data_IF_587476848995
#
_entry.id   IF_587476848995
#
_cell.length_a   1.000
_cell.length_b   1.000
_cell.length_c   1.000
_cell.angle_alpha   90.00
_cell.angle_beta   90.00
_cell.angle_gamma   90.00
#
_symmetry.space_group_name_H-M   'P 1'
#
loop_
_entity.id
_entity.type
_entity.pdbx_description
1 polymer ?
#
# COMPACT_ATOMS: atom_id res chain seq x y z
N UNK A 1 -0.56 -33.36 -13.25
CA UNK A 1 0.32 -32.46 -12.10
C UNK A 1 0.47 -30.79 -12.58
N UNK A 2 0.64 -30.78 -13.75
CA UNK A 2 0.43 -28.42 -13.93
C UNK A 2 -1.27 -28.22 -14.15
N UNK A 3 -2.04 -29.17 -13.94
CA UNK A 3 -3.31 -28.38 -14.09
C UNK A 3 -3.91 -27.57 -12.73
N UNK A 4 -3.22 -28.45 -11.22
CA UNK A 4 -3.80 -27.41 -10.37
C UNK A 4 -3.30 -26.42 -10.28
N UNK A 5 -1.90 -25.77 -10.54
CA UNK A 5 -1.53 -24.61 -9.96
C UNK A 5 -1.70 -23.40 -10.85
N UNK A 6 -2.27 -23.57 -12.33
CA UNK A 6 -3.66 -22.74 -12.88
C UNK A 6 -4.63 -22.45 -11.95
N UNK A 7 -5.37 -23.59 -11.91
CA UNK A 7 -6.63 -23.50 -11.49
C UNK A 7 -6.64 -22.66 -9.82
N UNK A 8 -5.75 -22.83 -9.25
CA UNK A 8 -5.15 -22.56 -7.94
C UNK A 8 -4.66 -20.47 -8.12
N UNK A 9 -4.38 -20.49 -9.08
CA UNK A 9 -3.64 -19.32 -9.88
C UNK A 9 -4.92 -18.17 -10.03
N UNK A 10 -6.20 -19.06 -10.85
CA UNK A 10 -7.52 -18.51 -11.16
C UNK A 10 -8.23 -18.31 -10.05
N UNK A 11 -8.32 -19.01 -9.06
CA UNK A 11 -9.25 -19.51 -7.54
C UNK A 11 -8.40 -18.42 -6.70
N UNK A 12 -7.06 -17.42 -6.69
CA UNK A 12 -6.55 -16.80 -6.12
C UNK A 12 -6.55 -15.05 -7.08
N UNK A 13 -6.76 -15.55 -8.04
CA UNK A 13 -6.89 -14.37 -9.24
C UNK A 13 -9.04 -13.91 -8.71
N UNK A 14 -9.30 -14.93 -8.70
CA UNK A 14 -10.85 -15.06 -8.52
C UNK A 14 -11.17 -14.62 -6.43
N UNK A 15 -10.48 -14.38 -6.01
CA UNK A 15 -10.39 -14.04 -4.28
C UNK A 15 -9.57 -13.09 -4.36
N UNK A 16 -9.59 -12.43 -5.57
CA UNK A 16 -9.59 -10.37 -5.33
C UNK A 16 -10.43 -10.14 -5.12
N UNK A 17 -10.91 -10.17 -3.69
CA UNK A 17 -11.44 -9.62 -2.63
C UNK A 17 -11.90 -8.08 -3.32
N UNK A 18 -12.92 -7.62 -3.44
CA UNK A 18 -13.43 -6.45 -4.10
C UNK A 18 -12.54 -4.99 -3.88
N UNK A 19 -11.85 -4.28 -4.49
CA UNK A 19 -10.20 -3.90 -3.76
C UNK A 19 -11.50 -3.14 -2.79
N UNK A 20 -10.52 -2.20 -1.84
CA UNK A 20 -11.13 -1.92 -0.43
C UNK A 20 -10.95 -0.41 -0.50
N UNK A 21 -10.16 0.03 -2.11
CA UNK A 21 -10.49 1.45 -2.40
C UNK A 21 -10.02 1.65 -3.73
N UNK A 22 -10.25 2.76 -4.63
CA UNK A 22 -10.51 3.20 -5.99
C UNK A 22 -10.10 4.51 -5.88
N UNK A 23 -9.01 4.83 -6.84
CA UNK A 23 -8.97 6.26 -6.63
C UNK A 23 -8.36 6.65 -8.22
N UNK A 24 -8.80 7.60 -9.03
CA UNK A 24 -8.54 8.26 -10.41
C UNK A 24 -8.21 9.84 -10.55
N UNK A 25 -6.87 10.03 -11.00
CA UNK A 25 -5.94 11.23 -11.40
C UNK A 25 -6.18 11.48 -12.49
N UNK A 26 -6.80 12.65 -12.78
CA UNK A 26 -6.98 12.96 -14.34
C UNK A 26 -6.62 14.82 -14.17
N UNK A 27 -6.30 14.91 -15.62
CA UNK A 27 -6.36 16.58 -15.96
C UNK A 27 -7.42 16.98 -16.04
N UNK A 28 -7.88 18.08 -15.10
CA UNK A 28 -9.29 19.22 -15.09
C UNK A 28 -8.82 20.28 -14.92
N UNK A 29 -9.20 21.55 -15.73
CA UNK A 29 -8.85 22.36 -15.94
C UNK A 29 -7.27 22.56 -16.46
N UNK A 30 -6.70 21.84 -17.01
CA UNK A 30 -5.29 22.17 -17.12
C UNK A 30 -4.08 21.50 -15.53
N UNK A 31 -5.36 21.36 -14.54
CA UNK A 31 -4.61 20.21 -13.67
C UNK A 31 -5.00 19.12 -12.75
N UNK A 32 -3.48 18.29 -12.74
CA UNK A 32 -4.21 17.03 -11.87
C UNK A 32 -5.06 17.16 -10.92
N UNK A 33 -6.10 16.44 -10.89
CA UNK A 33 -7.44 16.15 -9.93
C UNK A 33 -8.29 14.51 -10.38
N UNK A 34 -8.39 14.58 -8.78
CA UNK A 34 -8.69 13.61 -8.25
C UNK A 34 -10.43 13.65 -8.87
N UNK A 35 -10.48 12.39 -9.99
CA UNK A 35 -12.14 12.32 -10.03
C UNK A 35 -12.70 11.35 -10.06
N UNK A 36 -12.08 10.58 -9.23
CA UNK A 36 -13.05 9.12 -8.94
C UNK A 36 -12.23 8.61 -7.43
N UNK A 37 -12.64 8.71 -6.39
CA UNK A 37 -12.11 8.07 -5.00
C UNK A 37 -13.53 7.59 -4.46
N UNK A 38 -13.02 6.04 -4.01
CA UNK A 38 -13.90 4.87 -3.21
C UNK A 38 -12.79 4.73 -2.41
N UNK A 39 -13.37 4.24 -1.00
CA UNK A 39 -12.42 3.27 0.04
C UNK A 39 -14.08 3.09 0.72
N UNK A 40 -13.37 1.75 1.32
CA UNK A 40 -14.29 1.27 2.28
C UNK A 40 -13.27 0.67 3.47
N UNK A 41 -13.99 0.24 4.40
CA UNK A 41 -13.21 -0.08 5.45
C UNK A 41 -12.57 -1.82 5.32
N UNK A 42 -10.99 -1.49 5.37
CA UNK A 42 -10.22 -0.69 6.91
C UNK A 42 -9.74 0.70 6.04
N UNK A 43 -9.93 0.79 4.50
CA UNK A 43 -9.08 2.15 4.18
C UNK A 43 -9.83 3.02 4.36
N UNK A 44 -9.22 4.65 4.00
CA UNK A 44 -9.99 5.54 3.83
C UNK A 44 -8.41 6.63 2.62
N UNK A 45 -8.78 7.50 1.85
CA UNK A 45 -7.78 8.11 1.41
C UNK A 45 -8.19 9.62 1.93
N UNK A 46 -7.37 10.30 1.92
CA UNK A 46 -7.34 11.79 2.13
C UNK A 46 -6.75 12.59 1.36
N UNK A 47 -7.54 13.31 0.60
CA UNK A 47 -7.03 14.00 -0.36
C UNK A 47 -6.90 15.92 0.00
N UNK A 48 -5.94 16.25 0.40
CA UNK A 48 -5.78 17.88 1.01
C UNK A 48 -5.51 18.84 0.30
N UNK A 49 -6.18 19.92 -0.43
CA UNK A 49 -6.13 20.91 -1.68
C UNK A 49 -4.94 21.60 -1.39
N UNK A 50 -4.02 21.42 -0.41
CA UNK A 50 -3.16 22.44 0.09
C UNK A 50 -1.80 22.09 0.28
N UNK A 51 -1.19 21.25 -0.22
CA UNK A 51 0.04 20.61 0.25
C UNK A 51 1.40 21.23 -0.66
N UNK A 52 1.57 21.70 -1.22
CA UNK A 52 2.78 22.70 -2.23
C UNK A 52 1.86 24.24 -2.65
N UNK A 53 3.10 24.59 -3.16
CA UNK A 53 2.66 26.08 -3.95
C UNK A 53 1.48 25.70 -4.95
N UNK A 54 1.08 26.77 -5.19
CA UNK A 54 -0.27 26.96 -6.18
C UNK A 54 -0.05 26.71 -7.66
N UNK A 55 1.28 26.50 -7.84
CA UNK A 55 2.06 26.36 -9.00
C UNK A 55 2.40 24.84 -9.16
N UNK A 56 2.42 23.99 -8.36
CA UNK A 56 2.68 22.46 -8.02
C UNK A 56 1.69 22.09 -8.61
N UNK A 57 1.74 21.66 -10.12
CA UNK A 57 0.45 21.09 -10.17
C UNK A 57 0.35 19.01 -9.93
N UNK A 58 0.57 18.58 -8.69
CA UNK A 58 0.29 17.62 -8.25
C UNK A 58 -0.90 17.21 -7.04
N UNK A 59 -1.17 15.99 -7.16
CA UNK A 59 -2.15 15.62 -6.02
C UNK A 59 -1.53 14.85 -4.84
N UNK A 60 -1.98 15.69 -3.83
CA UNK A 60 -0.76 14.24 -2.67
C UNK A 60 -2.74 13.84 -2.40
N UNK A 61 -2.40 12.33 -1.93
CA UNK A 61 -2.98 11.47 -1.42
C UNK A 61 -3.04 10.59 -0.33
N UNK A 62 -3.02 10.92 1.12
CA UNK A 62 -2.82 10.07 2.46
C UNK A 62 -3.53 9.14 2.37
N UNK A 63 -3.14 7.79 2.10
CA UNK A 63 -3.11 6.40 2.31
C UNK A 63 -4.06 5.97 4.09
N UNK A 64 -4.77 5.61 4.57
CA UNK A 64 -4.86 5.32 6.20
C UNK A 64 -5.55 4.40 6.03
N UNK A 65 -5.51 3.83 7.45
CA UNK A 65 -6.45 2.95 7.84
C UNK A 65 -6.92 3.60 9.69
N UNK A 66 -8.26 2.72 9.87
CA UNK A 66 -8.94 3.37 10.80
C UNK A 66 -8.59 2.90 11.54
N UNK A 67 -7.94 3.72 12.84
CA UNK A 67 -7.32 3.33 14.27
C UNK A 67 -5.75 3.28 14.58
N UNK A 68 -4.96 3.64 13.58
CA UNK A 68 -4.03 4.66 13.97
C UNK A 68 -2.93 2.95 13.42
N UNK A 69 -3.42 1.90 12.90
CA UNK A 69 -2.73 0.76 12.79
C UNK A 69 -3.53 0.02 11.72
N UNK A 70 -3.06 -1.59 11.25
CA UNK A 70 -4.36 -2.36 11.21
C UNK A 70 -4.08 -3.83 11.83
N UNK A 71 -5.18 -4.05 12.40
CA UNK A 71 -5.65 -5.45 13.13
C UNK A 71 -6.01 -6.16 12.21
N UNK A 72 -5.91 -7.40 13.11
CA UNK A 72 -5.49 -9.05 13.08
C UNK A 72 -7.25 -9.11 12.35
N UNK A 73 -6.55 -9.86 10.88
CA UNK A 73 -8.00 -9.77 9.66
C UNK A 73 -8.36 -8.98 8.69
N UNK A 74 -7.47 -7.87 8.97
CA UNK A 74 -7.91 -6.61 8.10
C UNK A 74 -6.92 -6.98 6.62
N UNK A 75 -7.32 -7.01 5.50
CA UNK A 75 -6.49 -7.12 4.07
C UNK A 75 -6.82 -5.38 3.37
N UNK A 76 -5.84 -5.27 2.85
CA UNK A 76 -5.96 -4.07 2.03
C UNK A 76 -5.81 -4.27 0.82
N UNK A 77 -6.58 -3.91 -0.35
CA UNK A 77 -6.10 -4.00 -1.77
C UNK A 77 -6.78 -2.52 -2.39
N UNK A 78 -5.61 -1.52 -2.99
CA UNK A 78 -6.38 -0.48 -3.50
C UNK A 78 -5.86 -0.29 -5.04
N UNK A 79 -6.71 0.17 -5.99
CA UNK A 79 -6.25 0.28 -6.94
C UNK A 79 -6.07 2.09 -7.44
N UNK A 80 -4.96 2.49 -8.15
CA UNK A 80 -5.09 4.01 -8.49
C UNK A 80 -4.50 4.15 -9.74
N UNK A 81 -5.07 4.94 -9.81
CA UNK A 81 -5.18 4.97 -11.67
C UNK A 81 -4.37 6.49 -11.68
N UNK A 82 -3.49 6.89 -12.81
CA UNK A 82 -2.72 8.56 -12.99
C UNK A 82 -2.83 8.41 -14.30
N UNK A 83 -3.41 9.41 -15.13
CA UNK A 83 -3.57 9.61 -16.28
C UNK A 83 -2.74 10.46 -17.02
N UNK A 84 -2.74 10.06 -18.14
CA UNK A 84 -1.34 10.94 -18.65
C UNK A 84 -1.31 12.46 -18.57
N UNK A 85 -0.13 13.09 -18.74
CA UNK A 85 0.57 13.75 -18.05
C UNK A 85 0.10 14.66 -16.31
N UNK A 86 -0.84 14.07 -15.60
CA UNK A 86 -0.91 14.08 -14.29
C UNK A 86 0.31 13.38 -13.47
N UNK A 87 0.27 14.01 -12.42
CA UNK A 87 1.26 14.11 -11.16
C UNK A 87 0.46 13.54 -9.64
N UNK A 88 0.59 12.35 -8.98
CA UNK A 88 0.00 11.86 -8.13
C UNK A 88 1.41 11.58 -6.89
N UNK A 89 1.28 11.50 -5.54
CA UNK A 89 1.98 11.46 -4.28
C UNK A 89 1.06 10.75 -3.94
N UNK A 90 1.29 9.30 -3.36
CA UNK A 90 0.70 8.71 -2.55
C UNK A 90 1.98 8.35 -1.51
N UNK A 91 1.06 8.52 0.17
CA UNK A 91 2.03 8.53 1.06
C UNK A 91 0.89 8.22 2.66
N UNK A 92 1.40 7.03 3.11
CA UNK A 92 0.73 6.63 4.23
C UNK A 92 0.72 8.06 5.44
N UNK A 93 -0.19 8.72 6.08
CA UNK A 93 -0.13 9.46 6.84
C UNK A 93 0.55 9.32 8.43
N UNK A 94 0.07 7.95 9.07
CA UNK A 94 0.90 7.66 10.00
C UNK A 94 1.87 6.17 9.75
N UNK A 95 2.79 6.34 10.87
CA UNK A 95 3.13 4.66 10.55
C UNK A 95 2.50 3.86 11.14
N UNK A 96 2.33 2.90 10.21
CA UNK A 96 1.34 1.64 10.26
C UNK A 96 1.85 0.76 11.16
N UNK A 97 1.21 1.21 12.70
CA UNK A 97 1.93 0.15 13.71
C UNK A 97 0.84 -1.07 14.02
N UNK A 98 1.41 -1.99 13.89
CA UNK A 98 0.78 -3.56 14.15
C UNK A 98 0.76 -3.86 15.59
N UNK A 99 -0.32 -4.50 15.87
CA UNK A 99 -0.61 -4.82 17.43
C UNK A 99 -0.90 -6.30 17.39
N UNK A 100 0.00 -6.87 18.79
CA UNK A 100 -0.42 -8.15 19.20
C UNK A 100 -2.09 -8.53 19.27
N UNK A 101 -2.46 -9.59 19.19
CA UNK A 101 -3.63 -9.83 19.29
C UNK A 101 -3.87 -10.27 20.94
N UNK A 102 -4.93 -9.98 21.88
CA UNK A 102 -5.18 -10.37 22.93
C UNK A 102 -5.55 -11.83 22.74
N UNK A 103 -5.11 -12.78 23.09
CA UNK A 103 -5.82 -14.05 23.32
C UNK A 103 -5.97 -14.76 22.14
N UNK A 104 -4.85 -15.99 21.91
CA UNK A 104 -4.66 -17.04 20.77
C UNK A 104 -5.63 -16.64 19.48
N UNK A 105 -5.48 -15.18 19.06
CA UNK A 105 -5.45 -14.90 17.45
C UNK A 105 -4.72 -14.10 17.08
N UNK A 106 -4.18 -14.47 15.77
CA UNK A 106 -3.22 -14.15 15.11
C UNK A 106 -3.16 -12.35 14.31
N UNK A 107 -1.72 -12.08 15.15
CA UNK A 107 -1.83 -10.53 14.70
C UNK A 107 -1.18 -10.27 13.49
N UNK A 108 -2.22 -10.90 12.25
CA UNK A 108 -1.43 -10.45 10.56
C UNK A 108 -2.18 -9.35 10.23
N UNK A 109 -1.01 -8.43 9.26
CA UNK A 109 -1.50 -7.35 8.53
C UNK A 109 -1.01 -7.49 7.07
N UNK A 110 -1.88 -7.51 6.21
CA UNK A 110 -1.88 -7.55 4.54
C UNK A 110 -2.29 -6.38 3.89
N UNK A 111 -1.40 -5.75 3.53
CA UNK A 111 -1.86 -4.83 2.25
C UNK A 111 -1.18 -5.33 1.03
N UNK A 112 -2.21 -6.43 1.16
CA UNK A 112 -1.88 -7.63 -0.01
C UNK A 112 -1.67 -7.22 -1.57
N UNK A 113 -2.19 -6.33 -2.08
CA UNK A 113 -1.96 -5.29 -3.07
C UNK A 113 -2.14 -4.04 -3.48
N UNK A 114 -0.95 -3.20 -3.82
CA UNK A 114 -1.25 -1.73 -4.15
C UNK A 114 -1.62 -1.96 -5.81
N UNK A 115 -2.14 -1.65 -6.48
CA UNK A 115 -2.00 -1.29 -7.84
C UNK A 115 -2.22 0.07 -8.48
N UNK A 116 -0.92 0.13 -8.97
CA UNK A 116 -0.76 1.41 -9.84
C UNK A 116 -1.04 1.65 -11.31
N UNK A 117 -1.83 2.44 -12.26
CA UNK A 117 -2.00 2.24 -13.65
C UNK A 117 -1.50 3.57 -13.70
N UNK A 118 -0.40 3.48 -14.47
CA UNK A 118 0.44 5.32 -14.98
C UNK A 118 0.21 5.18 -16.45
N UNK A 119 0.44 6.38 -17.52
CA UNK A 119 0.45 6.50 -18.55
C UNK A 119 1.96 6.91 -18.49
N UNK A 120 2.89 6.95 -20.07
CA UNK A 120 4.04 7.44 -20.37
C UNK A 120 4.38 8.92 -19.80
N UNK A 121 3.53 9.86 -20.13
CA UNK A 121 3.77 11.34 -19.53
C UNK A 121 3.73 11.61 -17.88
N UNK A 122 3.11 10.66 -17.31
CA UNK A 122 2.82 10.66 -16.03
C UNK A 122 3.68 10.49 -14.55
N UNK A 123 3.76 11.30 -13.77
CA UNK A 123 4.42 11.16 -13.03
C UNK A 123 4.06 10.79 -11.47
N UNK A 124 4.84 9.40 -10.99
CA UNK A 124 4.20 9.21 -9.60
C UNK A 124 5.10 9.10 -8.65
N UNK A 125 4.69 9.58 -7.10
CA UNK A 125 5.56 9.03 -5.68
C UNK A 125 4.83 9.00 -5.01
N UNK A 126 5.66 7.32 -4.87
CA UNK A 126 4.97 6.35 -3.52
C UNK A 126 6.28 6.31 -2.43
N UNK A 127 5.38 6.99 -1.16
CA UNK A 127 6.46 7.11 -0.03
C UNK A 127 5.87 6.17 1.22
N UNK A 128 6.36 5.31 1.58
CA UNK A 128 5.49 4.46 2.67
C UNK A 128 6.55 4.07 3.82
N UNK A 129 6.36 3.62 5.28
CA UNK A 129 7.14 3.55 6.21
C UNK A 129 6.22 2.54 7.13
N UNK A 130 7.06 1.20 7.49
CA UNK A 130 6.65 0.67 8.26
C UNK A 130 7.52 0.54 9.80
N UNK A 131 6.66 0.65 10.91
CA UNK A 131 7.79 0.98 12.06
C UNK A 131 7.52 -0.38 12.79
N UNK A 132 8.52 -0.77 13.61
CA UNK A 132 8.61 -1.82 14.05
C UNK A 132 7.95 -2.22 15.61
N UNK A 133 6.22 -1.12 15.93
CA UNK A 133 5.58 -1.19 16.82
C UNK A 133 5.68 -0.40 18.14
N UNK A 134 4.79 -0.66 19.48
CA UNK A 134 4.87 0.57 20.34
C UNK A 134 6.56 -0.26 20.86
N UNK A 135 7.22 0.68 20.35
CA UNK A 135 8.25 0.99 20.84
C UNK A 135 8.71 1.04 22.33
N UNK A 136 8.00 1.81 23.02
CA UNK A 136 7.68 2.35 24.61
C UNK A 136 7.15 1.18 25.34
N UNK A 137 5.86 0.28 24.44
CA UNK A 137 5.62 -0.88 25.32
C UNK A 137 6.41 -2.50 24.96
N UNK A 138 7.39 -2.13 24.51
CA UNK A 138 8.54 -3.23 24.45
C UNK A 138 8.03 -4.33 22.88
N UNK A 139 6.97 -3.59 22.33
CA UNK A 139 6.42 -4.23 21.16
C UNK A 139 7.23 -4.26 19.95
N UNK A 140 8.50 -5.03 20.07
CA UNK A 140 9.14 -4.18 18.79
C UNK A 140 9.53 -5.84 17.46
N UNK A 141 8.53 -5.68 16.59
CA UNK A 141 8.47 -6.46 15.76
C UNK A 141 7.74 -7.74 15.72
N UNK A 142 6.80 -8.11 16.83
CA UNK A 142 5.67 -8.74 17.57
C UNK A 142 4.74 -9.03 16.46
N UNK A 143 4.72 -8.95 15.90
CA UNK A 143 3.64 -9.49 14.98
C UNK A 143 3.96 -10.56 14.09
N UNK A 144 2.92 -11.07 13.64
CA UNK A 144 2.95 -12.93 12.78
C UNK A 144 3.46 -12.82 11.73
N UNK A 145 2.79 -11.72 10.76
CA UNK A 145 2.63 -11.47 9.53
C UNK A 145 2.94 -9.77 8.61
N UNK A 146 2.92 -9.52 8.04
CA UNK A 146 2.92 -8.02 7.43
C UNK A 146 3.54 -8.56 6.08
N UNK A 147 2.54 -8.51 4.79
CA UNK A 147 2.96 -8.39 3.49
C UNK A 147 2.79 -7.03 3.28
N UNK A 148 3.38 -6.37 2.37
CA UNK A 148 3.07 -5.45 1.36
C UNK A 148 3.38 -5.70 0.37
N UNK A 149 2.76 -5.02 -0.91
CA UNK A 149 2.98 -5.55 -2.35
C UNK A 149 2.48 -4.76 -3.27
N UNK A 150 3.20 -3.98 -4.03
CA UNK A 150 3.01 -2.90 -4.58
C UNK A 150 3.22 -3.35 -6.30
N UNK A 151 2.44 -3.15 -7.35
CA UNK A 151 2.43 -3.46 -8.56
C UNK A 151 2.20 -2.34 -9.60
N UNK A 152 2.90 -2.18 -10.15
CA UNK A 152 2.80 -0.70 -11.49
C UNK A 152 2.61 -1.38 -13.09
N UNK A 153 1.91 -1.00 -13.47
CA UNK A 153 1.37 -1.01 -14.83
C UNK A 153 1.71 -0.09 -15.39
N UNK A 154 2.14 0.06 -16.91
CA UNK A 154 2.43 1.39 -17.82
C UNK A 154 0.24 1.09 -18.50
N UNK A 155 0.31 1.90 -19.36
CA UNK A 155 -0.83 1.42 -20.48
C UNK A 155 -0.91 0.43 -21.25
N UNK A 156 -2.23 -0.25 -21.07
CA UNK A 156 -2.53 -1.69 -21.80
C UNK A 156 -1.98 -3.17 -21.25
N UNK A 157 -2.18 -2.89 -19.13
CA UNK A 157 -1.34 -4.02 -18.74
C UNK A 157 -0.21 -4.03 -18.84
N UNK A 158 0.76 -3.24 -19.53
CA UNK A 158 2.11 -3.89 -19.71
C UNK A 158 3.00 -3.21 -17.65
N UNK A 159 3.74 -4.55 -17.20
CA UNK A 159 3.61 -4.17 -15.77
C UNK A 159 4.93 -3.69 -16.36
N UNK A 160 5.39 -2.64 -15.24
CA UNK A 160 6.37 -1.95 -15.43
C UNK A 160 7.28 -2.09 -13.91
N UNK A 161 6.80 -2.17 -12.99
CA UNK A 161 7.53 -2.40 -11.41
C UNK A 161 6.88 -3.47 -10.45
N UNK A 162 7.45 -4.25 -9.64
CA UNK A 162 6.65 -4.65 -8.73
C UNK A 162 7.90 -4.66 -7.98
N UNK A 163 7.10 -4.14 -6.32
CA UNK A 163 7.78 -4.65 -5.11
C UNK A 163 6.84 -5.63 -4.30
N UNK A 164 7.48 -6.50 -3.15
CA UNK A 164 6.84 -7.16 -2.58
C UNK A 164 7.54 -7.13 -1.44
N UNK A 165 7.51 -6.94 0.45
CA UNK A 165 7.90 -6.85 1.09
C UNK A 165 6.79 -7.63 2.16
N UNK A 166 7.87 -9.11 2.73
CA UNK A 166 7.09 -9.97 3.31
C UNK A 166 7.70 -10.14 4.90
N UNK A 167 7.50 -10.02 5.88
CA UNK A 167 8.02 -10.12 7.01
C UNK A 167 6.98 -10.69 7.90
N UNK A 168 7.66 -12.35 7.98
CA UNK A 168 6.53 -13.54 8.65
C UNK A 168 7.66 -13.88 9.90
N UNK A 169 7.18 -14.68 10.96
CA UNK A 169 7.45 -15.48 11.74
C UNK A 169 7.85 -16.96 11.45
N UNK A 170 9.44 -16.77 11.39
CA UNK A 170 10.02 -17.85 11.08
C UNK A 170 10.32 -18.92 12.49
N UNK A 171 10.38 -20.60 12.33
CA UNK A 171 10.24 -21.68 12.81
C UNK A 171 11.83 -21.36 13.58
N UNK A 172 13.12 -20.58 12.81
CA UNK A 172 14.36 -20.55 13.04
C UNK A 172 14.60 -19.49 13.84
N UNK A 173 14.52 -18.36 12.74
CA UNK A 173 14.61 -16.99 13.50
C UNK A 173 13.35 -15.86 13.00
N UNK A 174 12.93 -15.30 14.73
CA UNK A 174 12.11 -14.44 14.42
C UNK A 174 11.91 -13.12 13.54
N UNK A 175 11.23 -12.55 13.28
CA UNK A 175 11.32 -11.08 12.78
C UNK A 175 12.32 -9.75 13.23
N UNK A 176 12.40 -9.78 14.95
CA UNK A 176 12.93 -9.19 15.41
C UNK A 176 14.55 -9.41 15.44
N UNK A 177 14.62 -10.32 15.25
CA UNK A 177 16.26 -11.11 14.91
C UNK A 177 16.53 -10.53 13.83
N UNK A 178 16.28 -10.58 12.62
CA UNK A 178 16.23 -10.36 11.41
C UNK A 178 16.48 -8.51 11.44
N UNK A 179 15.57 -8.30 11.76
CA UNK A 179 15.98 -6.58 11.94
C UNK A 179 16.28 -5.80 12.46
N UNK A 180 17.25 -6.46 13.89
CA UNK A 180 17.94 -6.32 14.62
C UNK A 180 17.65 -5.21 15.31
N UNK A 181 18.88 -4.00 15.35
CA UNK A 181 18.37 -2.44 15.53
C UNK A 181 17.24 -1.67 14.72
N UNK A 182 17.05 -2.11 12.82
CA UNK A 182 16.09 -1.36 12.60
C UNK A 182 15.06 -1.44 13.45
N UNK A 183 14.26 0.14 13.80
CA UNK A 183 13.01 0.12 14.16
C UNK A 183 11.65 0.87 12.98
N UNK A 184 12.39 1.03 11.62
CA UNK A 184 11.87 1.61 10.42
C UNK A 184 11.67 0.78 9.17
N UNK A 185 11.35 0.26 8.28
CA UNK A 185 11.82 0.40 7.34
C UNK A 185 11.02 1.15 6.29
N UNK A 186 11.79 2.00 5.25
CA UNK A 186 10.77 3.18 4.37
C UNK A 186 10.65 2.70 2.77
N UNK A 187 9.95 2.74 2.13
CA UNK A 187 10.16 2.79 0.85
C UNK A 187 9.87 4.03 -0.24
N UNK A 188 10.07 4.19 -1.07
CA UNK A 188 10.20 5.48 -1.91
C UNK A 188 10.26 5.41 -3.17
N UNK A 189 9.07 5.03 -4.17
CA UNK A 189 9.04 4.74 -5.69
C UNK A 189 9.03 5.91 -6.19
N UNK A 190 9.53 6.82 -7.30
CA UNK A 190 10.10 7.54 -7.77
C UNK A 190 9.85 7.57 -9.54
N UNK A 191 8.76 7.67 -9.65
CA UNK A 191 8.34 7.77 -11.70
C UNK A 191 7.77 8.80 -12.01
N UNK A 192 8.54 9.33 -13.07
CA UNK A 192 8.32 10.08 -13.96
C UNK A 192 8.33 10.34 -15.70
N UNK A 193 7.81 10.63 -16.59
CA UNK A 193 7.45 10.98 -17.75
C UNK A 193 8.09 12.03 -18.05
#
# INVERSE_FOLDING_TARGET
MLHTDREREREMESKIEAATGKLVVKKVGGKSTVTRCFSKYPLKFIIPNKVGSSETDAVWVYTLTYGGGIVSGDSISCEITVADACTAVLTTQASTKVYKSLGSKSSEQILEKQIFRVVLDSSLVIVDWITSGRHESGEKWDFELYRSTNHIFLEGDQPLFLDSVLLEQGSITNIAERMQDYQVIAMVILLGG
#
